data_IF_970071225122
#
_entry.id   IF_970071225122
#
_cell.length_a   1.000
_cell.length_b   1.000
_cell.length_c   1.000
_cell.angle_alpha   90.00
_cell.angle_beta   90.00
_cell.angle_gamma   90.00
#
_symmetry.space_group_name_H-M   'P 1'
#
loop_
_entity.id
_entity.type
_entity.pdbx_description
1 polymer ?
#
# COMPACT_ATOMS: atom_id res chain seq x y z
N UNK A 1 -7.22 -0.02 27.99
CA UNK A 1 -7.18 0.21 26.46
C UNK A 1 -6.16 1.19 25.98
N UNK A 2 -5.07 0.92 25.12
CA UNK A 2 -4.16 1.44 24.78
C UNK A 2 -5.02 3.08 24.19
N UNK A 3 -4.36 4.25 24.89
CA UNK A 3 -4.93 4.88 24.51
C UNK A 3 -4.79 5.52 22.46
N UNK A 4 -5.81 6.39 21.97
CA UNK A 4 -5.79 6.63 21.13
C UNK A 4 -4.35 7.24 20.58
N UNK A 5 -3.75 7.22 19.16
CA UNK A 5 -2.88 7.84 18.58
C UNK A 5 -3.38 8.98 17.32
N UNK A 6 -2.33 9.62 17.15
CA UNK A 6 -2.87 10.45 15.89
C UNK A 6 -1.69 10.55 15.26
N UNK A 7 -1.74 10.13 14.18
CA UNK A 7 -1.25 9.75 12.91
C UNK A 7 -0.91 10.78 11.30
N UNK A 8 -0.34 11.13 10.67
CA UNK A 8 0.28 11.40 10.07
C UNK A 8 1.37 10.77 8.64
N UNK A 9 0.69 10.09 7.90
CA UNK A 9 1.73 9.61 6.80
C UNK A 9 1.64 9.65 5.79
N UNK A 10 2.61 10.37 5.38
CA UNK A 10 3.55 10.70 4.21
C UNK A 10 3.25 9.88 2.94
N UNK A 11 2.82 10.12 1.64
CA UNK A 11 2.79 9.19 0.80
C UNK A 11 3.68 9.78 -0.60
N UNK A 12 4.82 8.79 -1.37
CA UNK A 12 5.30 9.38 -2.17
C UNK A 12 4.86 9.51 -3.01
N UNK A 13 3.59 9.16 -3.47
CA UNK A 13 2.87 9.39 -5.29
C UNK A 13 2.77 10.87 -5.19
N UNK A 14 3.53 11.53 -5.91
CA UNK A 14 3.36 12.76 -6.58
C UNK A 14 3.67 14.21 -5.89
N UNK A 15 4.93 14.18 -5.75
CA UNK A 15 5.78 15.18 -5.44
C UNK A 15 5.59 16.42 -6.97
N UNK A 16 5.08 15.54 -7.82
CA UNK A 16 4.03 16.64 -9.02
C UNK A 16 3.35 17.70 -9.07
N UNK A 17 3.58 18.70 -7.44
CA UNK A 17 2.85 19.58 -7.90
C UNK A 17 2.73 20.63 -6.92
N UNK A 18 3.52 20.38 -5.62
CA UNK A 18 3.42 21.49 -4.31
C UNK A 18 2.79 20.58 -3.65
N UNK A 19 1.53 19.88 -3.70
CA UNK A 19 0.72 18.41 -2.76
C UNK A 19 1.36 17.68 -2.72
N UNK A 20 1.81 17.35 -0.71
CA UNK A 20 2.33 16.61 -0.35
C UNK A 20 1.43 15.67 0.14
N UNK A 21 0.62 14.36 -0.40
CA UNK A 21 -0.68 13.85 -0.04
C UNK A 21 -0.18 12.78 0.87
N UNK A 22 -1.08 13.39 2.40
CA UNK A 22 -0.61 13.19 3.97
C UNK A 22 -1.98 12.05 4.08
N UNK A 23 -2.14 11.39 4.78
CA UNK A 23 -3.22 10.43 5.33
C UNK A 23 -2.92 10.97 6.30
N UNK A 24 -4.30 11.07 7.23
CA UNK A 24 -4.41 11.53 8.70
C UNK A 24 -5.39 10.56 9.14
N UNK A 25 -4.84 10.32 10.64
CA UNK A 25 -5.44 8.97 10.76
C UNK A 25 -5.79 9.16 12.15
N UNK A 26 -6.61 8.05 13.35
CA UNK A 26 -6.46 7.95 14.40
C UNK A 26 -6.30 6.16 14.66
N UNK A 27 -5.55 5.76 15.08
CA UNK A 27 -5.42 4.22 15.72
C UNK A 27 -4.94 4.34 16.80
N UNK A 28 -5.40 3.18 17.78
CA UNK A 28 -5.04 2.46 19.06
C UNK A 28 -3.63 1.69 18.89
N UNK A 29 -3.21 1.13 17.51
CA UNK A 29 -2.16 0.29 17.70
C UNK A 29 -1.11 1.38 17.70
N UNK A 30 0.31 -0.40 18.17
CA UNK A 30 1.68 0.30 18.37
C UNK A 30 2.08 0.58 17.00
N UNK A 31 3.35 1.71 17.00
CA UNK A 31 4.04 1.95 16.36
C UNK A 31 4.93 0.50 15.30
N UNK A 32 5.27 -0.51 16.28
CA UNK A 32 5.78 -1.79 15.29
C UNK A 32 4.54 -2.47 14.51
N UNK A 33 3.02 -2.54 14.99
CA UNK A 33 2.05 -2.79 14.15
C UNK A 33 1.68 -2.07 13.28
N UNK A 34 1.37 -1.21 13.01
CA UNK A 34 1.31 0.15 12.10
C UNK A 34 2.32 -0.10 11.01
N UNK A 35 3.28 -0.24 11.37
CA UNK A 35 4.50 0.04 10.07
C UNK A 35 4.52 -1.79 10.37
N UNK A 36 4.25 -2.57 10.37
CA UNK A 36 4.09 -4.32 9.86
C UNK A 36 2.95 -4.38 8.96
N UNK A 37 1.53 -3.78 9.53
CA UNK A 37 1.15 -3.94 8.51
C UNK A 37 1.39 -2.94 7.48
N UNK A 38 1.52 -1.92 7.47
CA UNK A 38 1.79 -1.08 5.49
C UNK A 38 2.57 -1.71 5.27
N UNK A 39 3.71 -2.57 5.87
CA UNK A 39 4.86 -3.08 5.45
C UNK A 39 4.38 -4.42 4.57
N UNK A 40 3.49 -5.07 5.16
CA UNK A 40 2.60 -6.37 4.82
C UNK A 40 1.97 -6.22 3.22
N UNK A 41 1.41 -5.04 3.70
CA UNK A 41 0.61 -4.45 1.93
C UNK A 41 1.48 -4.13 0.94
N UNK A 42 2.63 -2.92 1.47
CA UNK A 42 3.03 -2.79 0.94
C UNK A 42 4.46 -3.58 -0.08
N UNK A 43 4.46 -4.85 0.63
CA UNK A 43 5.58 -5.85 -0.01
C UNK A 43 4.59 -6.89 -0.73
N UNK A 44 3.18 -7.14 -0.57
CA UNK A 44 2.14 -7.77 -1.16
C UNK A 44 2.08 -7.38 -2.74
N UNK A 45 1.66 -5.86 -2.42
CA UNK A 45 1.72 -5.19 -3.98
C UNK A 45 3.14 -5.02 -4.65
N UNK A 46 4.13 -5.17 -4.23
CA UNK A 46 5.40 -5.36 -4.65
C UNK A 46 5.92 -6.62 -5.30
N UNK A 47 5.52 -7.55 -4.74
CA UNK A 47 5.25 -9.12 -5.19
C UNK A 47 4.89 -9.29 -6.48
N UNK A 48 3.91 -8.07 -6.87
CA UNK A 48 3.18 -8.21 -8.33
C UNK A 48 3.98 -7.63 -9.19
N UNK A 49 4.18 -6.38 -8.68
CA UNK A 49 5.41 -5.65 -9.84
C UNK A 49 5.80 -4.50 -8.84
N UNK A 50 7.27 -4.04 -9.42
CA UNK A 50 7.85 -3.20 -8.35
C UNK A 50 7.02 -1.36 -8.60
N UNK A 51 6.31 -1.62 -9.74
CA UNK A 51 5.77 0.03 -9.78
C UNK A 51 4.54 0.06 -9.31
N UNK A 52 4.28 -0.77 -8.51
CA UNK A 52 2.50 -0.54 -8.16
C UNK A 52 2.40 0.05 -7.04
N UNK A 53 1.53 0.82 -6.55
CA UNK A 53 1.93 1.60 -5.88
C UNK A 53 0.22 1.87 -5.30
N UNK A 54 -0.08 1.96 -3.71
CA UNK A 54 -1.31 2.27 -3.08
C UNK A 54 -1.95 4.21 -3.95
N UNK A 55 -2.46 4.08 -3.42
CA UNK A 55 -3.23 5.96 -3.67
C UNK A 55 -3.65 6.26 -2.14
N UNK A 56 -3.65 7.32 -2.08
CA UNK A 56 -3.83 8.11 -0.57
C UNK A 56 -5.63 7.58 0.27
N UNK A 57 -6.32 7.26 -0.76
CA UNK A 57 -7.78 6.64 -0.83
C UNK A 57 -7.57 5.63 -0.06
N UNK A 58 -7.13 4.52 -1.29
CA UNK A 58 -6.85 3.49 -1.09
C UNK A 58 -5.87 2.57 0.09
N UNK A 59 -5.05 3.03 0.40
CA UNK A 59 -4.74 3.41 1.57
C UNK A 59 -5.16 3.10 2.78
N UNK A 60 -5.60 4.72 2.75
CA UNK A 60 -6.83 4.95 3.66
C UNK A 60 -8.00 3.64 4.01
N UNK A 61 -8.66 3.12 2.80
CA UNK A 61 -9.71 2.00 2.54
C UNK A 61 -8.95 1.05 3.60
N UNK A 62 -8.19 1.02 3.26
CA UNK A 62 -6.82 -0.78 3.90
C UNK A 62 -6.72 -0.51 4.81
N UNK A 63 -6.31 0.64 5.54
CA UNK A 63 -6.29 1.35 7.46
C UNK A 63 -7.40 1.16 7.68
N UNK A 64 -8.51 1.60 7.16
CA UNK A 64 -9.96 1.33 8.12
C UNK A 64 -10.47 -0.11 8.21
N UNK A 65 -10.59 -0.58 7.37
CA UNK A 65 -10.68 -2.30 7.87
C UNK A 65 -10.21 -3.00 9.20
N UNK A 66 -8.47 -2.54 9.37
CA UNK A 66 -8.24 -2.80 10.79
C UNK A 66 -8.67 -1.48 11.57
N UNK A 67 -9.61 -1.11 11.61
CA UNK A 67 -10.13 -0.12 12.66
C UNK A 67 -9.46 1.54 13.22
N UNK A 68 -8.26 1.75 11.68
CA UNK A 68 -7.85 2.99 12.15
C UNK A 68 -9.15 3.93 11.29
N UNK A 69 -9.26 5.43 11.95
CA UNK A 69 -10.19 6.10 11.70
C UNK A 69 -9.62 7.55 10.79
N UNK A 70 -9.81 7.71 9.36
CA UNK A 70 -9.35 8.79 9.08
C UNK A 70 -10.00 10.34 9.45
N UNK A 71 -9.21 10.84 9.99
CA UNK A 71 -9.72 12.52 10.35
C UNK A 71 -8.97 13.55 9.49
N UNK A 72 -9.59 14.75 9.28
CA UNK A 72 -9.49 15.63 8.44
C UNK A 72 -7.84 16.65 8.74
N UNK A 73 -7.37 16.73 7.62
CA UNK A 73 -5.88 17.28 8.00
C UNK A 73 -6.14 18.88 8.77
N UNK A 74 -7.13 19.48 8.95
CA UNK A 74 -7.40 20.71 9.72
C UNK A 74 -8.03 20.57 11.48
N UNK A 75 -7.65 18.82 11.66
CA UNK A 75 -7.96 18.47 13.07
C UNK A 75 -7.51 19.51 13.92
N UNK A 76 -8.07 19.63 14.78
CA UNK A 76 -7.46 20.86 15.91
C UNK A 76 -6.04 20.04 17.06
N UNK A 77 -5.91 18.40 17.10
CA UNK A 77 -4.90 17.79 17.23
C UNK A 77 -3.39 18.98 17.26
N UNK A 78 -2.64 18.79 17.68
CA UNK A 78 -1.69 19.82 18.54
C UNK A 78 -0.09 18.77 18.23
N UNK A 79 -0.57 17.49 17.94
CA UNK A 79 0.27 16.22 17.79
C UNK A 79 0.57 15.16 17.25
N UNK A 80 0.93 14.77 16.07
CA UNK A 80 1.10 14.04 15.12
C UNK A 80 2.40 13.01 15.37
N UNK A 81 1.64 11.77 15.35
CA UNK A 81 3.28 10.41 15.00
C UNK A 81 3.45 11.05 13.41
N UNK A 82 4.59 10.88 12.44
CA UNK A 82 4.78 10.57 11.34
C UNK A 82 5.34 10.10 11.28
N UNK A 83 5.33 9.45 9.92
CA UNK A 83 5.85 8.45 9.63
C UNK A 83 6.00 8.43 7.41
N UNK A 84 6.95 7.94 7.12
CA UNK A 84 6.87 8.26 5.62
C UNK A 84 6.83 5.87 4.88
N UNK A 85 5.56 6.36 4.02
CA UNK A 85 5.51 5.09 3.38
C UNK A 85 6.93 4.48 2.97
N UNK A 86 7.51 5.68 2.37
CA UNK A 86 9.06 4.98 1.20
C UNK A 86 10.08 4.28 2.38
N UNK A 87 9.87 5.40 3.86
CA UNK A 87 10.47 4.79 4.81
C UNK A 87 10.46 3.57 5.36
N UNK A 88 9.16 3.79 5.45
CA UNK A 88 8.49 2.45 6.22
C UNK A 88 8.90 0.98 5.18
N UNK A 89 8.92 1.30 3.89
CA UNK A 89 9.36 0.24 2.93
C UNK A 89 10.96 0.15 2.83
N UNK A 90 11.68 1.11 2.71
CA UNK A 90 13.17 1.13 2.42
C UNK A 90 13.66 0.72 4.00
N UNK A 91 13.80 1.42 5.00
CA UNK A 91 14.16 1.25 6.90
C UNK A 91 13.75 -0.31 7.19
N UNK A 92 12.91 -1.02 6.47
CA UNK A 92 13.02 -2.42 6.25
C UNK A 92 13.91 -3.44 5.13
N UNK A 93 15.17 -3.04 5.40
CA UNK A 93 15.91 -4.44 4.79
C UNK A 93 15.45 -5.67 4.81
N UNK A 94 14.30 -5.63 5.84
CA UNK A 94 13.70 -7.02 6.25
C UNK A 94 12.24 -7.11 5.67
N UNK A 95 12.48 -8.26 4.69
CA UNK A 95 10.69 -8.42 4.35
C UNK A 95 10.15 -9.37 5.55
N UNK A 96 8.39 -9.11 5.53
CA UNK A 96 7.79 -9.62 6.69
C UNK A 96 8.13 -11.14 6.20
N UNK A 97 8.01 -11.65 7.40
CA UNK A 97 8.24 -13.30 7.15
C UNK A 97 6.78 -13.67 7.20
N UNK A 98 6.71 -15.05 6.40
CA UNK A 98 5.61 -16.10 6.38
C UNK A 98 4.80 -16.04 7.60
N UNK A 99 5.07 -15.71 8.85
CA UNK A 99 3.91 -15.72 9.70
C UNK A 99 3.35 -13.92 9.68
N UNK A 100 4.41 -13.23 9.56
CA UNK A 100 3.69 -11.71 9.31
C UNK A 100 2.42 -11.87 8.58
N UNK A 101 3.02 -12.58 7.30
CA UNK A 101 2.16 -12.75 5.98
C UNK A 101 1.10 -13.49 6.26
N UNK A 102 0.63 -13.77 7.30
CA UNK A 102 -0.08 -14.84 7.64
C UNK A 102 -1.00 -14.59 8.62
N UNK A 103 -0.26 -13.46 9.84
CA UNK A 103 -1.14 -13.01 10.74
C UNK A 103 -2.49 -12.62 10.45
N UNK A 104 -3.67 -12.72 11.38
CA UNK A 104 -4.58 -12.28 11.21
C UNK A 104 -4.98 -10.86 11.59
N UNK A 105 -3.67 -10.65 12.12
CA UNK A 105 -3.64 -9.21 12.94
C UNK A 105 -3.01 -8.41 11.61
N UNK A 106 -2.67 -8.39 10.43
CA UNK A 106 -2.51 -7.76 9.66
C UNK A 106 -3.00 -8.57 8.25
N UNK A 107 -3.91 -9.19 8.35
CA UNK A 107 -4.37 -10.09 7.26
C UNK A 107 -6.41 -9.90 7.45
N UNK A 108 -7.24 -9.59 6.44
CA UNK A 108 -8.45 -9.49 6.62
C UNK A 108 -9.06 -9.96 5.13
N UNK A 109 -10.14 -10.51 5.17
CA UNK A 109 -10.99 -10.64 3.81
C UNK A 109 -11.32 -8.97 2.93
N UNK A 110 -11.86 -8.12 3.98
CA UNK A 110 -12.23 -6.52 3.55
C UNK A 110 -10.87 -5.71 3.34
N UNK A 111 -9.59 -5.86 3.64
CA UNK A 111 -8.33 -5.87 3.14
C UNK A 111 -8.22 -6.34 1.93
N UNK A 112 -8.23 -7.52 1.62
CA UNK A 112 -8.20 -8.66 0.48
C UNK A 112 -9.23 -7.48 -0.49
N UNK A 113 -10.42 -7.36 -0.95
CA UNK A 113 -10.97 -6.57 -1.63
C UNK A 113 -10.29 -5.18 -2.07
N UNK A 114 -9.94 -4.38 -1.26
CA UNK A 114 -9.13 -2.90 -1.58
C UNK A 114 -8.14 -3.48 -2.37
N UNK A 115 -7.33 -4.36 -2.13
CA UNK A 115 -5.77 -5.03 -2.57
C UNK A 115 -5.97 -5.15 -4.09
N UNK A 116 -6.88 -6.24 -4.25
CA UNK A 116 -7.66 -6.92 -5.82
C UNK A 116 -8.48 -5.72 -6.30
N UNK A 117 -8.73 -4.71 -5.68
CA UNK A 117 -9.66 -3.37 -6.74
C UNK A 117 -7.78 -2.49 -6.99
N UNK A 118 -6.83 -1.87 -5.96
CA UNK A 118 -5.75 -1.72 -6.33
C UNK A 118 -4.80 -2.29 -7.29
N UNK A 119 -4.64 -3.39 -7.13
CA UNK A 119 -4.13 -3.98 -8.29
C UNK A 119 -4.89 -4.01 -9.76
N UNK A 120 -6.17 -4.48 -10.03
CA UNK A 120 -6.72 -3.56 -11.10
C UNK A 120 -6.91 -2.73 -11.43
N UNK A 121 -7.04 -1.73 -10.93
CA UNK A 121 -6.48 -0.18 -11.34
C UNK A 121 -4.86 -0.23 -11.59
N UNK A 122 -4.37 -0.68 -10.96
CA UNK A 122 -2.63 -0.53 -11.55
C UNK A 122 -2.27 -1.52 -12.60
N UNK A 123 -2.94 -2.43 -12.97
CA UNK A 123 -3.15 -3.21 -14.04
C UNK A 123 -3.47 -2.11 -15.64
N UNK A 124 -4.77 -1.43 -15.18
CA UNK A 124 -5.25 -0.89 -16.39
C UNK A 124 -4.37 0.07 -16.48
N UNK A 125 -4.13 1.07 -15.36
CA UNK A 125 -3.37 2.50 -16.07
C UNK A 125 -1.97 1.47 -16.77
N UNK A 126 -1.05 0.48 -15.83
CA UNK A 126 0.33 0.00 -16.42
C UNK A 126 0.00 -0.33 -17.96
N UNK A 127 -1.50 -0.89 -18.24
CA UNK A 127 -1.67 -1.58 -19.51
C UNK A 127 -1.95 0.13 -20.64
N UNK A 128 -2.42 0.93 -20.15
CA UNK A 128 -2.97 2.04 -20.77
C UNK A 128 -1.64 2.91 -21.09
N UNK A 129 -0.19 3.19 -20.10
CA UNK A 129 0.72 3.25 -20.34
C UNK A 129 1.57 2.54 -21.32
N UNK A 130 1.69 1.44 -21.53
CA UNK A 130 2.17 0.22 -22.54
C UNK A 130 1.38 0.41 -23.50
N UNK A 131 0.35 0.63 -23.95
CA UNK A 131 -0.07 0.86 -24.96
C UNK A 131 0.81 2.12 -25.72
N UNK A 132 0.40 2.90 -24.87
CA UNK A 132 1.02 4.45 -25.59
C UNK A 132 1.79 4.65 -25.59
N UNK A 133 3.03 3.69 -25.42
CA UNK A 133 4.37 4.14 -25.63
C UNK A 133 5.73 2.89 -25.99
N UNK A 134 5.71 2.78 -27.38
CA UNK A 134 6.62 1.66 -28.01
C UNK A 134 7.41 1.24 -27.44
N UNK A 135 8.45 2.13 -26.41
CA UNK A 135 9.39 0.82 -26.12
C UNK A 135 9.23 0.85 -24.96
N UNK A 136 7.90 0.69 -24.49
CA UNK A 136 7.39 -0.55 -22.99
C UNK A 136 6.70 -1.47 -23.64
N UNK A 137 6.11 -1.43 -24.73
CA UNK A 137 5.92 -2.87 -25.29
C UNK A 137 6.80 -3.83 -25.44
N UNK A 138 8.49 -3.73 -25.71
CA UNK A 138 8.92 -4.74 -25.22
C UNK A 138 9.49 -5.12 -24.12
N UNK A 139 9.54 -3.94 -22.62
CA UNK A 139 9.50 -4.54 -21.34
C UNK A 139 7.90 -5.16 -20.65
N UNK A 140 6.72 -5.03 -21.76
CA UNK A 140 5.53 -5.53 -20.93
C UNK A 140 5.59 -6.89 -21.41
N UNK A 141 6.13 -7.28 -23.08
CA UNK A 141 5.88 -8.87 -22.68
C UNK A 141 7.13 -9.35 -21.56
N UNK A 142 7.84 -8.88 -21.22
CA UNK A 142 8.62 -9.63 -19.99
C UNK A 142 7.67 -9.34 -18.75
N UNK A 143 7.73 -8.07 -18.33
CA UNK A 143 6.59 -8.66 -17.48
C UNK A 143 5.52 -8.69 -17.03
N UNK A 144 4.54 -8.57 -17.59
CA UNK A 144 3.34 -9.85 -18.15
C UNK A 144 3.65 -11.27 -18.06
N UNK A 145 4.64 -11.83 -18.81
CA UNK A 145 4.94 -13.12 -18.66
C UNK A 145 5.60 -13.75 -16.82
N UNK A 146 5.65 -12.70 -16.14
CA UNK A 146 6.28 -12.81 -14.67
C UNK A 146 5.25 -12.40 -14.33
N UNK A 147 3.98 -11.54 -14.35
CA UNK A 147 2.59 -11.18 -13.97
C UNK A 147 1.58 -12.48 -13.90
N UNK A 148 2.09 -13.45 -15.02
CA UNK A 148 1.20 -14.49 -15.20
C UNK A 148 1.89 -15.50 -14.53
N UNK A 149 3.21 -15.72 -14.40
CA UNK A 149 4.02 -16.50 -13.59
C UNK A 149 3.36 -16.74 -12.25
N UNK A 150 3.42 -15.07 -11.16
CA UNK A 150 3.21 -15.03 -10.25
C UNK A 150 2.09 -15.00 -9.68
N UNK A 151 0.82 -14.67 -11.13
CA UNK A 151 -0.55 -14.87 -10.75
C UNK A 151 -0.97 -16.08 -10.58
N UNK A 152 -0.32 -17.12 -11.76
CA UNK A 152 -0.60 -18.82 -11.66
C UNK A 152 -0.01 -19.47 -9.71
N UNK A 153 1.15 -18.63 -9.62
CA UNK A 153 2.10 -19.35 -8.43
C UNK A 153 1.29 -18.93 -7.16
N UNK A 154 0.32 -17.85 -7.13
CA UNK A 154 -0.31 -17.50 -6.41
C UNK A 154 -2.07 -17.73 -6.03
N UNK A 155 -2.15 -18.65 -7.65
CA UNK A 155 -3.76 -19.41 -7.53
C UNK A 155 -5.15 -18.33 -7.74
N UNK A 156 -4.41 -17.09 -8.56
CA UNK A 156 -5.43 -16.07 -9.05
C UNK A 156 -5.37 -16.16 -10.77
N UNK A 157 -7.04 -16.43 -10.89
CA UNK A 157 -7.33 -16.76 -12.56
C UNK A 157 -7.07 -15.46 -12.69
N UNK A 158 -6.37 -15.11 -13.82
CA UNK A 158 -6.30 -13.82 -14.83
C UNK A 158 -7.42 -13.55 -15.71
#
# INVERSE_FOLDING_TARGET
MPRPRVYKLEHLAVVEAGQDPKIYFKTTWSDEDLTMLIKVWMYKIADYVPEYEFYEEEMMELLETFGHKQISAYSPFRTYFSADMYEIWEAANIRPTVEDESNPKFINDNAMKVFERVLKRNDDEFLEYGLKNDNYKKYNEHARRDFDKVAARNGITV
#
